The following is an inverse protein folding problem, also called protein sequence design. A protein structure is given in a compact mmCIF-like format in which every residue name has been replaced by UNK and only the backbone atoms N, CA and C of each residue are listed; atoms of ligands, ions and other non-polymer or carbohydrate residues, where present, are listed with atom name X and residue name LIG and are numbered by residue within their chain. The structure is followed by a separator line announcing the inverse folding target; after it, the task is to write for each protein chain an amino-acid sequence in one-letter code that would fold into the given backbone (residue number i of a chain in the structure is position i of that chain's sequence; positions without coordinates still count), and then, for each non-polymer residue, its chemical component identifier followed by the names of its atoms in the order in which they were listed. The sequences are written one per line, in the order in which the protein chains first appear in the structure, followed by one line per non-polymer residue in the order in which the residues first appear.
data_IF_543837342918
#
_entry.id   IF_543837342918
#
_cell.length_a   1.000
_cell.length_b   1.000
_cell.length_c   1.000
_cell.angle_alpha   90.00
_cell.angle_beta   90.00
_cell.angle_gamma   90.00
#
_symmetry.space_group_name_H-M   'P 1'
#
loop_
_entity.id
_entity.type
_entity.pdbx_description
1 polymer ?
#
# COMPACT_ATOMS: atom_id res chain seq x y z
N UNK A 1 17.20 -10.70 55.18
CA UNK A 1 16.17 -11.75 55.27
C UNK A 1 15.32 -10.82 54.26
N UNK A 2 15.19 -10.28 53.20
CA UNK A 2 14.25 -9.49 52.49
C UNK A 2 13.73 -10.29 50.89
N UNK A 3 13.23 -11.02 51.14
CA UNK A 3 12.90 -11.64 49.87
C UNK A 3 12.06 -10.56 48.68
N UNK A 4 12.47 -10.06 47.80
CA UNK A 4 12.05 -9.47 46.92
C UNK A 4 11.49 -10.18 45.56
N UNK A 5 10.52 -10.50 45.41
CA UNK A 5 9.49 -11.21 44.70
C UNK A 5 9.93 -10.54 43.49
N UNK A 6 10.33 -11.22 42.08
CA UNK A 6 10.76 -10.57 40.74
C UNK A 6 9.04 -11.30 40.04
N UNK A 7 8.18 -10.42 40.33
CA UNK A 7 7.24 -11.00 39.21
C UNK A 7 7.40 -10.43 37.86
N UNK A 8 7.29 -11.58 37.12
CA UNK A 8 7.84 -11.74 35.91
C UNK A 8 6.32 -10.49 34.80
N UNK A 9 6.97 -10.28 34.12
CA UNK A 9 6.05 -8.85 33.40
C UNK A 9 5.76 -9.98 32.66
N UNK A 10 3.95 -10.73 32.17
CA UNK A 10 3.95 -11.17 31.27
C UNK A 10 3.71 -10.45 29.79
N UNK A 11 4.44 -10.96 28.77
CA UNK A 11 4.10 -9.63 27.69
C UNK A 11 3.09 -10.29 26.95
N UNK A 12 2.05 -8.91 27.44
CA UNK A 12 0.59 -8.92 26.44
C UNK A 12 1.05 -8.69 24.79
N UNK A 13 0.85 -9.75 24.09
CA UNK A 13 0.66 -9.77 22.82
C UNK A 13 -0.66 -9.37 22.21
N UNK A 14 -0.85 -7.74 22.75
CA UNK A 14 -2.41 -7.42 22.41
C UNK A 14 -2.38 -6.76 20.17
N UNK A 15 -2.72 -6.61 19.60
CA UNK A 15 -2.59 -5.97 18.05
C UNK A 15 -2.30 -4.20 18.87
N UNK A 16 -1.85 -3.48 18.70
CA UNK A 16 -1.01 -2.70 18.95
C UNK A 16 -1.16 -1.75 17.36
N UNK A 17 -2.15 -0.67 17.03
CA UNK A 17 -2.16 -0.34 16.49
C UNK A 17 -1.24 1.12 16.50
N UNK A 18 -0.38 1.03 15.65
CA UNK A 18 0.15 2.27 15.55
C UNK A 18 0.28 2.71 14.35
N UNK A 19 -0.09 4.10 14.45
CA UNK A 19 0.11 5.32 13.72
C UNK A 19 1.18 6.55 13.80
N UNK A 20 2.28 6.18 13.10
CA UNK A 20 3.46 6.73 13.23
C UNK A 20 4.80 5.73 13.97
N UNK A 21 5.77 5.88 13.65
CA UNK A 21 7.14 5.26 13.93
C UNK A 21 7.03 4.37 15.03
N UNK A 22 6.86 2.86 14.82
CA UNK A 22 7.08 2.44 16.02
C UNK A 22 8.28 1.58 15.65
N UNK A 23 9.49 2.59 16.34
CA UNK A 23 11.01 2.04 17.29
C UNK A 23 10.68 0.87 18.07
N UNK A 24 11.06 -0.35 17.53
CA UNK A 24 10.83 -1.38 18.19
C UNK A 24 12.17 -1.21 19.08
N UNK A 25 12.02 -1.32 20.49
CA UNK A 25 12.75 -1.47 21.44
C UNK A 25 14.19 -2.66 20.75
N UNK A 26 14.14 -3.22 20.26
CA UNK A 26 14.41 -4.91 19.92
C UNK A 26 15.62 -3.99 18.62
N UNK A 27 15.34 -3.27 18.30
CA UNK A 27 15.69 -2.59 16.82
C UNK A 27 17.17 -1.11 17.12
N UNK A 28 17.31 -1.11 18.22
CA UNK A 28 18.37 -0.68 18.95
C UNK A 28 19.81 -1.64 18.84
N UNK A 29 19.81 -1.88 18.03
CA UNK A 29 21.09 -2.57 17.49
C UNK A 29 22.24 -1.52 17.19
N UNK A 30 23.53 -0.93 17.79
CA UNK A 30 24.09 -0.58 17.46
C UNK A 30 25.16 0.27 15.99
N UNK A 31 23.89 -0.56 14.89
CA UNK A 31 24.30 -0.08 13.56
C UNK A 31 23.58 0.96 13.09
N UNK A 32 23.92 1.94 12.64
CA UNK A 32 23.43 2.75 12.02
C UNK A 32 22.44 2.10 10.74
N UNK A 33 21.18 2.96 10.75
CA UNK A 33 20.39 1.98 9.48
C UNK A 33 21.62 2.76 8.18
N UNK A 34 20.93 2.31 7.51
CA UNK A 34 21.40 2.32 6.12
C UNK A 34 20.13 2.68 5.39
N UNK A 35 20.66 3.99 4.12
CA UNK A 35 20.16 4.78 3.52
C UNK A 35 18.90 3.76 2.91
N UNK A 36 19.05 2.39 2.63
CA UNK A 36 18.35 1.05 2.12
C UNK A 36 17.32 0.94 2.81
N UNK A 37 17.43 0.80 4.40
CA UNK A 37 16.85 0.56 5.21
C UNK A 37 15.66 1.63 5.75
N UNK A 38 16.21 2.84 5.96
CA UNK A 38 15.03 4.05 5.49
C UNK A 38 14.14 3.89 4.47
N UNK A 39 14.66 3.89 3.40
CA UNK A 39 13.75 4.07 2.63
C UNK A 39 12.75 2.69 2.27
N UNK A 40 13.19 1.91 3.09
CA UNK A 40 12.24 0.81 3.22
C UNK A 40 10.93 0.62 4.11
N UNK A 41 11.90 1.40 5.08
CA UNK A 41 10.77 1.53 6.31
C UNK A 41 9.87 2.51 6.12
N UNK A 42 9.98 3.55 5.38
CA UNK A 42 8.99 4.93 4.65
C UNK A 42 8.15 3.97 3.88
N UNK A 43 8.27 3.61 2.57
CA UNK A 43 7.33 2.31 1.59
C UNK A 43 6.57 1.92 2.61
N UNK A 44 7.21 1.13 3.78
CA UNK A 44 6.83 -0.13 4.81
C UNK A 44 5.61 0.38 5.51
N UNK A 45 5.53 2.44 5.77
CA UNK A 45 4.74 2.23 6.65
C UNK A 45 3.96 3.16 6.03
N UNK A 46 3.68 2.87 4.75
CA UNK A 46 2.48 3.23 3.46
C UNK A 46 2.58 4.81 3.81
N UNK A 47 3.05 5.56 3.96
CA UNK A 47 2.90 6.92 3.75
C UNK A 47 3.49 7.66 2.01
N UNK A 48 3.61 6.90 1.15
CA UNK A 48 4.46 6.76 -0.13
C UNK A 48 2.59 6.49 -0.89
N UNK A 49 2.01 5.81 0.13
CA UNK A 49 1.00 4.94 -0.93
C UNK A 49 -0.27 5.64 -0.33
N UNK A 50 -0.23 6.55 1.00
CA UNK A 50 -1.23 7.32 1.00
C UNK A 50 -1.86 8.26 0.32
N UNK A 51 -0.24 8.86 -0.15
CA UNK A 51 -0.34 10.16 -1.21
C UNK A 51 -0.54 9.57 -2.86
N UNK A 52 -0.38 8.31 -2.94
CA UNK A 52 -0.59 8.20 -4.41
C UNK A 52 -1.83 7.29 -4.25
N UNK A 53 -2.81 7.40 -3.66
CA UNK A 53 -3.85 6.65 -2.77
C UNK A 53 -4.57 8.23 -3.23
N UNK A 54 -4.56 9.27 -2.35
CA UNK A 54 -5.45 10.28 -2.26
C UNK A 54 -5.09 11.37 -3.63
N UNK A 55 -4.01 10.84 -4.45
CA UNK A 55 -3.67 11.72 -5.51
C UNK A 55 -4.61 10.72 -7.17
N UNK A 56 -4.37 9.60 -6.89
CA UNK A 56 -5.45 8.41 -7.88
C UNK A 56 -6.53 8.66 -7.25
N UNK A 57 -7.59 8.83 -7.05
CA UNK A 57 -8.88 9.07 -5.90
C UNK A 57 -9.27 10.50 -7.05
N UNK A 58 -8.70 11.73 -6.54
CA UNK A 58 -8.64 13.25 -7.20
C UNK A 58 -8.63 13.04 -8.79
N UNK A 59 -7.54 12.61 -9.11
CA UNK A 59 -7.36 12.31 -10.81
C UNK A 59 -8.46 11.50 -11.59
N UNK A 60 -9.14 10.37 -10.65
CA UNK A 60 -9.83 9.30 -10.95
C UNK A 60 -10.68 9.95 -11.40
N UNK A 61 -11.86 10.80 -10.45
CA UNK A 61 -12.94 11.28 -10.42
C UNK A 61 -12.68 12.71 -10.84
N UNK A 62 -11.68 13.71 -10.78
CA UNK A 62 -11.96 14.82 -12.14
C UNK A 62 -12.83 14.72 -12.95
N UNK A 63 -12.75 14.08 -13.90
CA UNK A 63 -13.85 13.80 -15.29
C UNK A 63 -14.86 13.68 -14.78
N UNK A 64 -15.30 12.79 -13.99
CA UNK A 64 -16.62 12.60 -13.46
C UNK A 64 -17.30 13.74 -12.83
N UNK A 65 -16.92 14.73 -12.28
CA UNK A 65 -17.15 15.94 -11.71
C UNK A 65 -17.12 17.05 -12.60
N UNK A 66 -16.05 16.95 -13.68
CA UNK A 66 -15.96 18.35 -14.76
C UNK A 66 -16.95 17.89 -15.94
N UNK A 67 -17.97 17.00 -15.90
CA UNK A 67 -18.79 16.46 -16.97
C UNK A 67 -18.17 16.54 -18.33
N UNK A 68 -17.01 15.84 -18.02
CA UNK A 68 -16.04 15.86 -19.92
C UNK A 68 -16.08 14.74 -20.22
N UNK A 69 -16.61 13.77 -19.51
CA UNK A 69 -17.11 12.28 -19.99
C UNK A 69 -18.04 12.32 -20.91
N UNK A 70 -19.28 13.56 -20.82
CA UNK A 70 -20.48 13.66 -21.59
C UNK A 70 -20.09 14.59 -22.72
N UNK A 71 -19.00 15.41 -22.63
CA UNK A 71 -18.67 15.94 -24.19
C UNK A 71 -17.57 14.87 -24.71
N UNK A 72 -16.84 14.53 -24.32
CA UNK A 72 -15.70 13.72 -25.08
C UNK A 72 -16.63 11.78 -25.51
N UNK A 73 -17.77 11.91 -24.70
CA UNK A 73 -18.29 10.33 -24.67
C UNK A 73 -18.73 10.24 -26.43
N UNK A 74 -19.24 11.27 -26.65
CA UNK A 74 -19.38 11.34 -28.21
C UNK A 74 -18.17 11.11 -29.10
N UNK A 75 -17.08 11.37 -29.21
CA UNK A 75 -16.05 11.45 -29.37
C UNK A 75 -14.80 10.00 -30.43
N UNK A 76 -15.39 9.99 -28.49
CA UNK A 76 -14.00 8.21 -28.75
C UNK A 76 -15.38 7.25 -28.81
N UNK A 77 -14.73 6.85 -29.76
CA UNK A 77 -15.31 5.25 -30.71
C UNK A 77 -15.24 4.48 -29.15
N UNK A 78 -14.41 4.44 -28.34
CA UNK A 78 -14.01 3.04 -27.41
C UNK A 78 -13.85 3.37 -25.88
N UNK A 79 -14.76 3.44 -24.62
CA UNK A 79 -14.49 3.85 -23.76
C UNK A 79 -13.29 3.50 -22.86
N UNK A 80 -13.06 2.07 -23.31
CA UNK A 80 -11.75 1.62 -22.83
C UNK A 80 -10.45 2.09 -22.73
N UNK A 81 -10.32 3.07 -24.22
CA UNK A 81 -9.15 3.67 -24.10
C UNK A 81 -8.91 5.11 -23.09
N UNK A 82 -10.35 5.69 -22.93
CA UNK A 82 -9.72 6.63 -21.78
C UNK A 82 -9.55 5.92 -20.80
N UNK A 83 -9.84 4.91 -20.24
CA UNK A 83 -9.60 3.57 -18.96
C UNK A 83 -8.10 3.69 -19.12
N UNK A 84 -7.65 3.08 -20.14
CA UNK A 84 -5.76 2.50 -20.50
C UNK A 84 -5.36 3.91 -20.26
N UNK A 85 -5.71 5.11 -20.46
CA UNK A 85 -4.93 6.74 -20.88
C UNK A 85 -4.56 6.71 -19.25
N UNK A 86 -5.23 7.14 -18.29
CA UNK A 86 -5.01 6.67 -17.16
C UNK A 86 -4.68 5.87 -16.49
N UNK A 87 -4.33 4.93 -16.72
CA UNK A 87 -3.80 3.29 -16.25
C UNK A 87 -2.39 3.94 -16.71
N UNK A 88 -1.85 4.45 -17.73
CA UNK A 88 -0.63 4.97 -18.16
C UNK A 88 -0.11 5.81 -17.01
N UNK A 89 -0.85 7.10 -17.08
CA UNK A 89 -0.52 8.22 -16.53
C UNK A 89 -0.26 7.83 -14.94
N UNK A 90 -1.02 7.11 -14.53
CA UNK A 90 -1.43 6.81 -13.01
C UNK A 90 0.49 5.94 -12.91
N UNK A 91 1.20 5.09 -13.73
CA UNK A 91 1.87 4.19 -14.29
C UNK A 91 3.01 5.42 -13.35
N UNK A 92 3.14 6.21 -14.79
CA UNK A 92 4.26 7.35 -15.14
C UNK A 92 3.89 8.41 -13.59
N UNK A 93 3.06 8.39 -12.85
CA UNK A 93 3.34 9.36 -11.69
C UNK A 93 3.27 8.74 -10.50
N UNK A 94 3.19 7.05 -10.44
CA UNK A 94 4.09 6.52 -9.74
C UNK A 94 4.86 6.02 -9.80
N UNK A 95 5.66 5.99 -10.78
CA UNK A 95 7.10 5.69 -10.92
C UNK A 95 7.80 7.21 -10.37
N UNK A 96 7.45 8.26 -10.92
CA UNK A 96 8.19 9.44 -10.32
C UNK A 96 8.02 9.54 -9.02
N UNK A 97 6.93 9.48 -8.85
CA UNK A 97 6.77 9.90 -7.31
C UNK A 97 7.86 8.85 -6.24
N UNK A 98 8.32 7.15 -6.72
CA UNK A 98 9.05 6.51 -6.07
C UNK A 98 10.32 6.74 -6.13
N UNK A 99 10.63 7.57 -7.60
CA UNK A 99 12.13 8.04 -7.71
C UNK A 99 12.23 9.14 -6.78
N UNK A 100 11.42 10.19 -6.66
CA UNK A 100 11.33 11.01 -5.82
C UNK A 100 11.43 11.17 -4.94
N UNK A 101 10.69 9.87 -3.66
CA UNK A 101 10.84 9.44 -2.58
C UNK A 101 12.31 8.79 -2.22
N UNK A 102 12.97 8.26 -3.43
CA UNK A 102 14.45 7.46 -2.79
C UNK A 102 15.36 8.68 -2.95
N UNK A 103 15.23 9.78 -4.40
CA UNK A 103 16.08 11.25 -4.07
C UNK A 103 16.04 12.02 -2.96
N UNK A 104 14.79 11.85 -2.29
CA UNK A 104 14.77 12.82 -1.13
C UNK A 104 15.17 11.64 0.29
N UNK A 105 15.32 10.62 0.50
CA UNK A 105 15.92 9.46 1.35
C UNK A 105 17.32 9.63 1.23
N UNK A 106 18.14 9.63 -0.30
CA UNK A 106 19.17 9.49 -0.63
C UNK A 106 20.00 11.10 0.13
N UNK A 107 19.53 12.09 0.16
CA UNK A 107 19.75 13.36 0.89
C UNK A 107 19.83 13.59 2.27
N UNK A 108 18.40 13.04 2.38
CA UNK A 108 17.95 13.37 3.82
C UNK A 108 18.89 12.57 4.74
N UNK A 109 18.82 10.84 4.80
CA UNK A 109 19.68 10.15 5.73
C UNK A 109 20.78 10.34 5.58
N UNK A 110 21.82 10.52 5.19
CA UNK A 110 22.98 11.20 5.17
C UNK A 110 23.25 12.98 6.32
N UNK A 111 22.22 13.63 6.14
CA UNK A 111 22.18 14.53 6.59
C UNK A 111 21.98 14.42 7.90
N UNK A 112 21.02 13.72 8.44
CA UNK A 112 20.50 13.98 9.48
C UNK A 112 21.41 12.60 10.30
N UNK A 113 21.69 11.39 9.87
CA UNK A 113 22.37 9.97 10.33
C UNK A 113 23.77 10.02 9.85
N UNK A 114 24.97 10.57 10.41
CA UNK A 114 26.44 10.49 10.17
C UNK A 114 26.62 9.31 9.89
N UNK A 115 27.24 8.83 8.91
CA UNK A 115 27.79 7.82 9.01
C UNK A 115 26.89 6.61 8.00
N UNK A 116 25.92 7.28 7.68
CA UNK A 116 25.07 5.94 7.14
C UNK A 116 25.57 5.63 5.47
N UNK A 117 25.39 4.55 5.58
CA UNK A 117 25.95 4.08 3.88
C UNK A 117 24.68 3.51 3.20
N UNK A 118 24.83 3.17 2.02
CA UNK A 118 23.72 3.07 0.91
C UNK A 118 23.46 1.57 1.09
N UNK A 119 23.62 0.55 1.23
CA UNK A 119 23.53 -0.46 1.97
C UNK A 119 24.06 -1.57 0.00
N UNK A 120 23.57 -2.86 0.54
CA UNK A 120 23.54 -3.45 -0.54
C UNK A 120 22.67 -2.93 -2.12
N UNK A 121 23.63 -2.64 -3.14
CA UNK A 121 22.77 -1.97 -4.24
C UNK A 121 21.85 -2.79 -5.36
N UNK A 122 22.71 -4.28 -4.93
CA UNK A 122 21.28 -5.07 -6.03
C UNK A 122 20.05 -5.84 -5.66
N UNK A 123 20.02 -5.65 -3.73
CA UNK A 123 18.90 -6.10 -3.04
C UNK A 123 17.89 -5.02 -2.72
N UNK A 124 18.50 -3.39 -2.92
CA UNK A 124 18.02 -2.23 -2.63
C UNK A 124 16.83 -2.22 -4.42
N UNK A 125 17.39 -2.62 -5.17
CA UNK A 125 16.85 -2.21 -6.48
C UNK A 125 16.00 -3.39 -6.87
N UNK A 126 16.26 -4.61 -6.41
CA UNK A 126 15.60 -6.07 -6.31
C UNK A 126 14.25 -5.70 -5.53
N UNK A 127 14.30 -4.99 -4.17
CA UNK A 127 12.92 -4.32 -3.43
C UNK A 127 12.32 -3.34 -4.28
N UNK A 128 12.98 -2.27 -4.54
CA UNK A 128 12.29 -0.87 -5.54
C UNK A 128 11.67 -1.84 -6.14
N UNK A 129 11.83 -2.22 -7.11
CA UNK A 129 11.51 -2.70 -8.42
C UNK A 129 10.26 -3.88 -8.17
N UNK A 130 9.79 -4.32 -7.16
CA UNK A 130 8.77 -5.11 -6.72
C UNK A 130 8.00 -4.55 -5.85
N UNK A 131 8.37 -3.38 -5.40
CA UNK A 131 7.51 -2.37 -4.58
C UNK A 131 7.05 -1.80 -5.13
N UNK A 132 7.60 -0.97 -6.45
CA UNK A 132 6.92 -0.39 -7.53
C UNK A 132 5.68 -1.18 -8.10
N UNK A 133 5.69 -2.86 -8.76
CA UNK A 133 4.53 -3.29 -9.23
C UNK A 133 3.67 -3.52 -8.17
N UNK A 134 3.73 -3.80 -6.85
CA UNK A 134 2.66 -4.00 -5.96
C UNK A 134 2.14 -2.62 -5.72
N UNK A 135 2.81 -1.62 -5.48
CA UNK A 135 2.32 -0.76 -5.21
C UNK A 135 1.61 0.20 -6.49
N UNK A 136 1.78 -0.14 -7.49
CA UNK A 136 1.03 -0.02 -8.76
C UNK A 136 0.41 -0.44 -8.95
N UNK A 137 0.05 -1.93 -8.46
CA UNK A 137 -1.54 -2.29 -8.66
C UNK A 137 -2.56 -2.23 -8.08
N UNK A 138 -1.81 -1.68 -6.52
CA UNK A 138 -2.63 -1.18 -5.58
C UNK A 138 -3.17 0.72 -6.03
N UNK A 139 -2.57 1.28 -6.81
CA UNK A 139 -2.69 2.22 -7.39
C UNK A 139 -4.40 2.14 -8.67
N UNK A 140 -4.26 0.72 -9.58
CA UNK A 140 -4.86 0.15 -9.86
C UNK A 140 -6.47 -0.13 -9.60
N UNK A 141 -6.08 -0.42 -8.15
CA UNK A 141 -7.12 -1.11 -7.41
C UNK A 141 -7.50 -0.05 -6.89
N UNK A 142 -7.45 1.45 -6.63
CA UNK A 142 -7.68 2.76 -5.58
C UNK A 142 -8.45 3.29 -6.51
N UNK A 143 -7.63 2.99 -7.83
CA UNK A 143 -8.53 3.71 -9.43
C UNK A 143 -9.69 3.22 -9.66
N UNK A 144 -9.85 2.19 -9.88
CA UNK A 144 -11.21 1.26 -9.66
C UNK A 144 -12.65 1.44 -8.74
N UNK A 145 -11.73 1.62 -7.70
CA UNK A 145 -13.32 2.10 -6.45
C UNK A 145 -13.10 2.97 -6.77
N UNK A 146 -13.01 4.04 -7.41
CA UNK A 146 -12.78 5.60 -7.30
C UNK A 146 -13.96 5.86 -8.36
N UNK A 147 -13.84 5.56 -9.79
CA UNK A 147 -14.80 5.22 -10.53
C UNK A 147 -16.17 4.74 -10.06
N UNK A 148 -16.01 3.36 -9.47
CA UNK A 148 -17.20 2.55 -8.93
C UNK A 148 -18.24 3.54 -7.94
N UNK A 149 -17.50 3.88 -7.10
CA UNK A 149 -18.39 4.55 -6.00
C UNK A 149 -18.40 6.01 -6.61
N UNK A 150 -17.39 6.77 -7.37
CA UNK A 150 -18.31 8.30 -8.27
C UNK A 150 -18.46 9.09 -7.10
N UNK A 151 -17.80 9.10 -5.95
CA UNK A 151 -18.33 9.93 -4.80
C UNK A 151 -16.70 10.11 -4.53
N UNK A 152 -15.92 11.33 -4.78
CA UNK A 152 -14.72 11.82 -4.49
C UNK A 152 -14.39 11.60 -3.40
N UNK A 153 -15.27 12.12 -2.03
CA UNK A 153 -15.20 12.24 -0.68
C UNK A 153 -14.77 10.86 0.18
N UNK A 154 -16.22 9.98 -0.59
CA UNK A 154 -16.12 8.52 -0.03
C UNK A 154 -15.34 7.55 -0.47
N UNK A 155 -14.71 7.89 -1.52
CA UNK A 155 -13.57 7.03 -2.23
C UNK A 155 -12.35 7.48 -1.43
N UNK A 156 -12.11 8.68 -1.34
CA UNK A 156 -10.81 8.79 -0.32
C UNK A 156 -11.24 8.71 1.43
N UNK A 157 -11.95 8.61 1.06
CA UNK A 157 -11.99 8.12 3.16
C UNK A 157 -11.91 6.73 2.97
N UNK A 158 -12.40 6.11 2.40
CA UNK A 158 -12.14 4.62 2.26
C UNK A 158 -10.84 4.49 2.03
N UNK A 159 -9.69 4.97 0.56
CA UNK A 159 -8.69 4.78 0.56
C UNK A 159 -7.76 5.17 1.84
N UNK A 160 -8.09 6.40 2.58
CA UNK A 160 -6.96 7.06 3.32
C UNK A 160 -7.48 5.67 5.11
N UNK A 161 -8.44 5.27 5.17
CA UNK A 161 -8.77 4.06 5.96
C UNK A 161 -7.95 2.78 5.65
N UNK A 162 -7.94 2.61 4.38
CA UNK A 162 -6.64 1.68 3.93
C UNK A 162 -5.30 1.60 4.25
N UNK A 163 -4.80 2.70 3.81
CA UNK A 163 -3.41 3.38 4.27
C UNK A 163 -3.24 3.26 5.47
N UNK A 164 -4.04 4.12 6.42
CA UNK A 164 -4.40 3.93 8.11
C UNK A 164 -4.04 3.02 8.95
N UNK A 165 -4.31 1.82 8.39
CA UNK A 165 -4.57 0.35 8.97
C UNK A 165 -5.49 0.12 9.59
N UNK A 166 -6.86 1.20 9.29
CA UNK A 166 -7.61 0.84 10.18
C UNK A 166 -8.70 -0.57 9.72
N UNK A 167 -8.35 -0.46 8.62
CA UNK A 167 -9.34 -2.01 7.99
C UNK A 167 -8.22 -3.25 8.15
N UNK A 168 -6.79 -2.96 8.77
CA UNK A 168 -6.34 -4.54 9.24
C UNK A 168 -6.60 -4.57 10.90
N UNK A 169 -7.28 -3.70 11.57
CA UNK A 169 -7.49 -3.40 12.36
C UNK A 169 -9.04 -4.22 12.79
N UNK A 170 -10.13 -3.74 11.57
CA UNK A 170 -11.46 -4.28 11.54
C UNK A 170 -11.21 -5.87 11.48
N UNK A 171 -10.49 -6.01 10.49
CA UNK A 171 -10.29 -7.75 9.78
C UNK A 171 -9.30 -8.53 10.80
N UNK A 172 -8.44 -8.02 11.67
CA UNK A 172 -7.70 -8.69 12.96
C UNK A 172 -8.97 -9.35 14.24
N UNK A 173 -10.04 -7.84 14.52
CA UNK A 173 -11.13 -8.17 15.19
C UNK A 173 -11.95 -9.38 14.48
N UNK A 174 -12.32 -9.39 13.07
CA UNK A 174 -13.09 -10.87 12.58
C UNK A 174 -12.59 -11.64 12.41
N UNK A 175 -10.84 -11.99 12.23
CA UNK A 175 -9.88 -12.92 12.62
C UNK A 175 -10.02 -13.85 13.90
N UNK A 176 -10.08 -13.14 15.08
CA UNK A 176 -10.75 -13.58 16.13
C UNK A 176 -12.02 -14.32 16.42
N UNK A 177 -12.57 -13.96 15.30
CA UNK A 177 -14.11 -14.50 15.76
C UNK A 177 -13.91 -15.95 14.78
N UNK A 178 -13.36 -15.83 14.06
CA UNK A 178 -13.13 -16.96 12.38
C UNK A 178 -12.49 -18.25 13.37
N UNK A 179 -11.30 -17.75 14.00
CA UNK A 179 -10.23 -18.31 15.07
C UNK A 179 -11.51 -19.19 16.33
N UNK A 180 -12.47 -18.37 16.78
CA UNK A 180 -13.60 -19.31 18.15
C UNK A 180 -14.12 -20.08 17.20
N UNK A 181 -14.18 -20.09 15.76
CA UNK A 181 -15.02 -20.41 14.54
C UNK A 181 -14.84 -22.16 14.69
N UNK A 182 -13.47 -22.43 15.01
CA UNK A 182 -12.76 -23.21 14.68
C UNK A 182 -11.58 -23.41 13.34
N UNK A 183 -11.60 -22.59 12.22
CA UNK A 183 -11.05 -22.11 11.65
C UNK A 183 -9.58 -21.86 11.47
N UNK A 184 -8.68 -22.81 11.79
CA UNK A 184 -7.12 -22.23 12.46
C UNK A 184 -6.27 -21.99 10.96
N UNK A 185 -5.49 -21.22 10.60
CA UNK A 185 -4.74 -20.70 9.77
C UNK A 185 -5.19 -20.10 8.78
N UNK A 186 -6.31 -19.69 9.12
CA UNK A 186 -6.85 -18.21 8.09
C UNK A 186 -6.66 -16.74 8.89
N UNK A 187 -5.45 -15.98 8.22
CA UNK A 187 -5.64 -14.71 8.62
C UNK A 187 -6.38 -13.93 7.21
N UNK A 188 -7.35 -13.28 7.46
CA UNK A 188 -7.87 -11.84 6.23
C UNK A 188 -7.06 -11.36 5.97
N UNK A 189 -6.18 -9.97 6.62
CA UNK A 189 -4.66 -9.53 6.43
C UNK A 189 -4.19 -9.61 5.41
N UNK A 190 -3.72 -11.35 5.31
CA UNK A 190 -2.98 -11.93 4.26
C UNK A 190 -3.06 -11.46 3.17
N UNK A 191 -4.72 -11.16 2.69
CA UNK A 191 -4.87 -10.97 1.60
C UNK A 191 -5.23 -9.44 1.11
N UNK A 192 -4.95 -8.70 2.48
CA UNK A 192 -5.16 -7.14 1.97
C UNK A 192 -4.52 -6.81 0.78
N UNK A 193 -4.32 -6.21 -0.08
CA UNK A 193 -3.20 -5.14 -0.94
C UNK A 193 -2.33 -4.63 -0.19
N UNK A 194 -2.54 -4.11 0.98
CA UNK A 194 -2.15 -2.88 1.45
C UNK A 194 -0.46 -3.21 2.45
N UNK A 195 -1.35 -4.14 3.37
CA UNK A 195 -0.36 -5.39 3.82
C UNK A 195 0.28 -6.23 2.87
N UNK A 196 0.00 -6.48 1.65
CA UNK A 196 1.62 -6.49 0.76
C UNK A 196 2.66 -6.24 0.59
N UNK A 197 2.58 -4.33 0.43
CA UNK A 197 3.04 -3.29 0.45
C UNK A 197 4.23 -3.48 1.36
N UNK A 198 3.66 -3.81 2.79
CA UNK A 198 5.03 -3.51 3.97
C UNK A 198 5.24 -4.95 4.17
N UNK A 199 4.76 -5.88 3.90
CA UNK A 199 5.42 -7.55 3.56
C UNK A 199 6.78 -7.62 2.86
N UNK A 200 7.10 -6.58 1.93
CA UNK A 200 8.45 -6.87 1.01
C UNK A 200 9.30 -5.97 1.32
N UNK A 201 10.57 -6.33 2.12
CA UNK A 201 11.22 -6.20 2.59
C UNK A 201 12.86 -6.38 1.62
N UNK A 202 13.82 -5.37 2.31
CA UNK A 202 15.20 -6.27 1.01
C UNK A 202 15.73 -7.59 1.62
N UNK A 203 14.99 -8.77 2.65
CA UNK A 203 15.44 -9.62 2.66
C UNK A 203 14.41 -10.55 2.31
N UNK A 204 13.25 -9.70 1.39
CA UNK A 204 12.26 -11.06 1.06
C UNK A 204 12.49 -11.95 0.32
N UNK A 205 12.07 -13.10 0.75
CA UNK A 205 12.07 -14.36 -0.06
C UNK A 205 10.91 -14.26 -1.39
N UNK A 206 11.73 -14.95 -2.34
CA UNK A 206 11.16 -15.44 -3.74
C UNK A 206 9.83 -15.74 -3.85
N UNK A 207 9.11 -16.82 -2.13
CA UNK A 207 8.15 -17.13 -2.01
C UNK A 207 7.29 -15.62 -1.75
N UNK A 208 7.60 -14.97 -0.81
CA UNK A 208 6.85 -14.05 0.11
C UNK A 208 6.38 -13.07 -1.64
N UNK A 209 7.96 -12.54 -2.48
CA UNK A 209 7.63 -11.62 -3.45
C UNK A 209 6.45 -12.45 -4.15
N UNK A 210 6.48 -13.67 -4.78
CA UNK A 210 5.59 -14.41 -5.83
C UNK A 210 3.86 -14.33 -4.79
N UNK A 211 4.41 -14.53 -3.45
CA UNK A 211 2.37 -14.21 -2.64
C UNK A 211 2.04 -13.18 -3.15
N UNK A 212 2.96 -11.85 -3.18
CA UNK A 212 2.83 -10.53 -2.95
C UNK A 212 2.24 -10.06 -4.51
N UNK A 213 2.83 -10.58 -5.01
CA UNK A 213 2.45 -10.38 -6.76
C UNK A 213 1.27 -11.11 -7.40
N UNK A 214 0.68 -12.43 -6.41
CA UNK A 214 -0.38 -12.74 -6.81
C UNK A 214 -1.43 -12.41 -6.11
N UNK A 215 -1.48 -12.00 -4.87
CA UNK A 215 -2.63 -11.15 -4.22
C UNK A 215 -2.82 -10.08 -5.03
N UNK A 216 -1.56 -8.63 -4.94
CA UNK A 216 -2.23 -7.74 -5.86
C UNK A 216 -2.80 -7.92 -7.33
N UNK A 217 -1.98 -8.66 -8.13
CA UNK A 217 -2.54 -9.01 -9.29
C UNK A 217 -4.38 -9.28 -9.23
N UNK A 218 -4.63 -10.45 -8.10
CA UNK A 218 -5.96 -10.68 -7.99
C UNK A 218 -6.89 -9.51 -7.78
N UNK A 219 -6.46 -9.01 -6.90
CA UNK A 219 -6.98 -7.27 -6.61
C UNK A 219 -7.61 -6.74 -7.76
N UNK A 220 -6.06 -6.10 -8.28
CA UNK A 220 -5.89 -5.36 -9.76
C UNK A 220 -7.10 -6.15 -10.73
N UNK A 221 -6.64 -7.46 -10.97
CA UNK A 221 -7.66 -8.26 -12.05
C UNK A 221 -9.20 -7.91 -11.62
N UNK A 222 -9.84 -7.92 -10.29
CA UNK A 222 -11.16 -7.98 -9.71
C UNK A 222 -12.02 -6.37 -10.34
N UNK A 223 -10.79 -5.90 -9.67
CA UNK A 223 -11.27 -4.34 -9.55
C UNK A 223 -11.41 -3.60 -11.44
N UNK A 224 -10.46 -4.68 -11.53
CA UNK A 224 -10.78 -3.59 -13.60
C UNK A 224 -11.89 -4.51 -14.52
N UNK A 225 -12.06 -5.65 -13.78
CA UNK A 225 -13.37 -6.62 -14.16
C UNK A 225 -14.67 -5.55 -13.81
N UNK A 226 -14.77 -5.23 -12.26
CA UNK A 226 -15.65 -4.41 -11.94
C UNK A 226 -15.83 -3.36 -12.71
N UNK A 227 -14.50 -2.54 -13.07
CA UNK A 227 -14.73 -1.12 -13.55
C UNK A 227 -15.23 -1.40 -15.10
N UNK A 228 -15.01 -2.68 -15.65
CA UNK A 228 -15.34 -2.99 -17.16
C UNK A 228 -16.42 -3.13 -17.28
N UNK A 229 -17.30 -3.78 -15.91
CA UNK A 229 -19.04 -4.68 -15.65
C UNK A 229 -19.58 -3.03 -15.69
N UNK A 230 -18.98 -1.85 -14.86
CA UNK A 230 -19.91 -0.63 -14.89
C UNK A 230 -20.05 0.17 -15.92
N UNK A 231 -18.85 0.16 -17.08
CA UNK A 231 -18.77 0.88 -18.38
C UNK A 231 -19.85 -0.08 -19.08
N UNK A 232 -19.90 -1.18 -18.90
CA UNK A 232 -20.96 -1.65 -20.43
C UNK A 232 -22.41 -2.05 -19.68
N UNK A 233 -22.63 -1.88 -18.83
CA UNK A 233 -23.93 -1.36 -17.93
C UNK A 233 -24.73 0.28 -18.09
N UNK A 234 -23.60 0.84 -18.93
CA UNK A 234 -24.17 2.19 -18.68
C UNK A 234 -24.55 2.33 -20.39
N UNK A 235 -24.25 1.61 -21.44
CA UNK A 235 -24.93 1.80 -22.72
C UNK A 235 -26.57 1.90 -23.30
N UNK A 236 -26.79 2.08 -22.11
CA UNK A 236 -28.32 2.37 -22.21
C UNK A 236 -28.70 3.64 -21.80
#
# INVERSE_FOLDING_TARGET
ADEYDTASAESSNGPTATVGLEMDESDMSDEVPTIADMVESDIAGLDLALLLAIFTVLFSTADLNSGYIKSVGGQVKCRGVLLFSKMIALSVFTLVAMALDVIVQCIATPLFLHGAEFGDAADFFKMLGSQYVVTLLFVYFVMAMAIIIKNNVISMIIAVCMCTGIFTLIFSGINILIEKIGVKNFDINDYLIVNQISKLDLSASAKTLGGAFAVAAVWAVVSLIAVYGVFKRRDI
#
